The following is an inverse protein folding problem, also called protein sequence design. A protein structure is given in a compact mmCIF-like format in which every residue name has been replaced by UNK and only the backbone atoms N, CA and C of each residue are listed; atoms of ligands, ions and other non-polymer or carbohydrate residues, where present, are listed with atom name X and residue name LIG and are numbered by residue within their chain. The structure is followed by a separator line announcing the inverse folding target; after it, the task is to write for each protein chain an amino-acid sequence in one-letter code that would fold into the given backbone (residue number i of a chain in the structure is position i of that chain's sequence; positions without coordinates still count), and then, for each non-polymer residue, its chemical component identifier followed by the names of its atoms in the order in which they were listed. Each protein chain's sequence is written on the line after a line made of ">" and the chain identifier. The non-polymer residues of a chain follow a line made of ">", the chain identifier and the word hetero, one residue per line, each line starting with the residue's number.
data_IF_917361335620
#
_entry.id   IF_917361335620
#
_cell.length_a   1.000
_cell.length_b   1.000
_cell.length_c   1.000
_cell.angle_alpha   90.00
_cell.angle_beta   90.00
_cell.angle_gamma   90.00
#
_symmetry.space_group_name_H-M   'P 1'
#
loop_
_entity.id
_entity.type
_entity.pdbx_description
1 polymer ?
#
# COMPACT_ATOMS: atom_id res chain seq x y z
N UNK A 1 5.20 -4.29 -25.82
CA UNK A 1 4.10 -3.75 -25.73
C UNK A 1 4.37 -3.03 -24.79
N UNK A 2 4.27 -1.66 -24.90
CA UNK A 2 4.65 -0.31 -23.98
C UNK A 2 3.07 0.13 -23.35
N UNK A 3 3.38 0.28 -22.08
CA UNK A 3 1.71 -0.15 -20.90
C UNK A 3 0.91 1.51 -20.92
N UNK A 4 1.50 2.33 -21.56
CA UNK A 4 1.19 3.34 -22.36
C UNK A 4 0.03 3.35 -23.21
N UNK A 5 -0.10 2.41 -24.38
CA UNK A 5 -0.59 1.89 -25.16
C UNK A 5 -2.06 1.14 -24.88
N UNK A 6 -2.00 0.38 -23.39
CA UNK A 6 -3.23 -0.13 -23.28
C UNK A 6 -4.46 1.30 -22.45
N UNK A 7 -3.85 1.94 -21.30
CA UNK A 7 -4.53 2.97 -21.14
C UNK A 7 -5.40 3.54 -21.71
N UNK A 8 -5.07 4.25 -23.36
CA UNK A 8 -5.76 4.73 -23.91
C UNK A 8 -7.23 4.29 -24.68
N UNK A 9 -7.50 3.23 -24.43
CA UNK A 9 -8.66 2.15 -24.98
C UNK A 9 -9.27 1.76 -23.50
N UNK A 10 -8.82 1.45 -22.53
CA UNK A 10 -9.99 0.67 -21.54
C UNK A 10 -9.06 1.51 -20.07
N UNK A 11 -8.92 2.80 -19.96
CA UNK A 11 -8.62 3.63 -18.56
C UNK A 11 -9.74 3.50 -17.44
N UNK A 12 -10.99 3.05 -17.72
CA UNK A 12 -11.54 3.26 -16.52
C UNK A 12 -11.63 1.60 -15.98
N UNK A 13 -11.47 1.10 -16.87
CA UNK A 13 -11.55 -0.74 -16.48
C UNK A 13 -10.23 -1.02 -15.91
N UNK A 14 -9.39 -0.62 -15.88
CA UNK A 14 -7.96 -0.27 -15.96
C UNK A 14 -7.69 0.49 -14.05
N UNK A 15 -8.51 1.57 -14.15
CA UNK A 15 -8.83 2.05 -12.82
C UNK A 15 -9.53 0.98 -12.08
N UNK A 16 -10.70 0.50 -12.31
CA UNK A 16 -11.74 -0.29 -11.32
C UNK A 16 -10.53 -1.88 -11.17
N UNK A 17 -10.26 -2.36 -12.26
CA UNK A 17 -8.79 -3.28 -11.57
C UNK A 17 -7.83 -3.07 -10.97
N UNK A 18 -7.31 -2.11 -10.78
CA UNK A 18 -6.45 -1.69 -9.98
C UNK A 18 -6.82 -1.39 -8.37
N UNK A 19 -8.59 -0.78 -8.42
CA UNK A 19 -9.53 -0.93 -6.94
C UNK A 19 -9.30 -2.68 -6.73
N UNK A 20 -9.97 -3.35 -7.53
CA UNK A 20 -10.24 -4.50 -7.23
C UNK A 20 -9.30 -5.79 -6.49
N UNK A 21 -7.86 -5.70 -7.03
CA UNK A 21 -6.50 -5.73 -6.76
C UNK A 21 -5.99 -5.51 -5.73
N UNK A 22 -6.14 -4.50 -5.12
CA UNK A 22 -5.61 -3.15 -4.17
C UNK A 22 -6.63 -3.96 -3.05
N UNK A 23 -7.96 -4.01 -2.98
CA UNK A 23 -8.35 -4.48 -2.00
C UNK A 23 -8.51 -5.83 -2.00
N UNK A 24 -8.62 -6.70 -2.65
CA UNK A 24 -7.88 -8.33 -2.55
C UNK A 24 -6.80 -8.06 -1.60
N UNK A 25 -5.15 -7.70 -2.09
CA UNK A 25 -4.17 -7.39 -1.09
C UNK A 25 -4.17 -7.37 -0.10
N UNK A 26 -5.30 -6.14 0.30
CA UNK A 26 -5.36 -5.37 1.54
C UNK A 26 -6.42 -6.66 2.61
N UNK A 27 -7.49 -7.33 1.83
CA UNK A 27 -8.37 -8.07 2.81
C UNK A 27 -6.95 -9.43 2.76
N UNK A 28 -6.14 -10.19 2.08
CA UNK A 28 -5.79 -11.25 2.04
C UNK A 28 -4.87 -11.17 3.10
N UNK A 29 -4.00 -9.78 3.17
CA UNK A 29 -3.03 -8.81 4.40
C UNK A 29 -3.18 -9.28 5.71
N UNK A 30 -4.51 -8.90 5.78
CA UNK A 30 -5.56 -8.46 7.22
C UNK A 30 -5.21 -9.96 7.48
N UNK A 31 -6.24 -10.95 6.55
CA UNK A 31 -6.69 -12.43 6.89
C UNK A 31 -5.04 -13.19 7.14
N UNK A 32 -3.95 -12.90 6.93
CA UNK A 32 -2.56 -13.31 7.05
C UNK A 32 -2.04 -12.37 8.67
N UNK A 33 -2.65 -11.64 8.79
CA UNK A 33 -2.06 -10.84 10.12
C UNK A 33 -3.20 -11.40 11.31
N UNK A 34 -4.53 -11.82 11.04
CA UNK A 34 -5.11 -12.42 11.80
C UNK A 34 -4.65 -13.80 12.11
N UNK A 35 -4.35 -14.35 11.41
CA UNK A 35 -3.91 -16.11 11.45
C UNK A 35 -2.72 -16.05 11.82
N UNK A 36 -1.65 -15.30 11.59
CA UNK A 36 -0.34 -15.71 11.93
C UNK A 36 -0.24 -14.66 13.63
N UNK A 37 0.86 -15.51 14.30
CA UNK A 37 0.71 -14.74 15.45
C UNK A 37 1.64 -12.95 15.42
N UNK A 38 1.32 -12.73 16.29
CA UNK A 38 2.05 -11.58 16.14
C UNK A 38 3.58 -11.11 15.43
N UNK A 39 3.94 -10.66 14.98
CA UNK A 39 5.57 -10.51 14.37
C UNK A 39 6.51 -10.21 15.63
N UNK A 40 7.48 -11.19 16.16
CA UNK A 40 8.15 -10.70 16.95
C UNK A 40 8.67 -9.09 16.49
N UNK A 41 8.99 -8.83 17.95
CA UNK A 41 9.65 -7.21 17.64
C UNK A 41 10.79 -6.83 16.61
N UNK A 42 11.74 -7.69 16.64
CA UNK A 42 12.60 -7.76 15.62
C UNK A 42 12.42 -7.75 14.27
N UNK A 43 10.87 -8.69 13.91
CA UNK A 43 10.22 -7.99 12.50
C UNK A 43 9.33 -6.98 12.62
N UNK A 44 8.56 -6.20 13.93
CA UNK A 44 7.79 -5.64 13.85
C UNK A 44 7.84 -4.11 12.77
N UNK A 45 8.90 -3.78 12.74
CA UNK A 45 9.74 -2.81 11.87
C UNK A 45 9.40 -2.92 10.52
N UNK A 46 9.87 -4.48 10.31
CA UNK A 46 9.53 -4.58 8.60
C UNK A 46 8.22 -4.36 7.99
N UNK A 47 7.60 -5.03 8.96
CA UNK A 47 6.53 -5.53 8.89
C UNK A 47 5.02 -4.26 8.57
N UNK A 48 5.51 -3.46 9.60
CA UNK A 48 5.00 -1.54 9.81
C UNK A 48 5.20 -1.22 8.76
N UNK A 49 6.64 -1.01 8.54
CA UNK A 49 7.16 -0.71 6.75
C UNK A 49 6.14 -0.75 5.82
N UNK A 50 5.93 -2.53 5.51
CA UNK A 50 5.39 -2.91 4.61
C UNK A 50 3.77 -2.66 4.36
N UNK A 51 3.33 -2.64 5.63
CA UNK A 51 1.78 -2.67 5.46
C UNK A 51 1.86 -0.69 5.17
N UNK A 52 2.68 -0.37 5.86
CA UNK A 52 2.69 1.58 5.61
C UNK A 52 2.90 2.03 4.06
N UNK A 53 3.81 1.17 3.15
CA UNK A 53 4.36 1.24 1.99
C UNK A 53 2.91 1.06 0.83
N UNK A 54 2.16 0.03 1.37
CA UNK A 54 1.01 -0.69 0.78
C UNK A 54 -0.22 0.03 0.65
N UNK A 55 0.22 1.08 1.84
CA UNK A 55 -1.44 1.99 2.43
C UNK A 55 -0.76 2.90 1.24
N UNK A 56 0.17 3.60 0.90
CA UNK A 56 0.71 4.44 0.64
C UNK A 56 1.14 4.36 -1.20
N UNK A 57 1.43 2.84 -1.73
CA UNK A 57 1.24 2.96 -2.52
C UNK A 57 -0.28 2.45 -3.65
N UNK A 58 -0.93 2.06 -2.70
CA UNK A 58 -2.48 2.14 -3.14
C UNK A 58 -3.04 3.26 -2.95
N UNK A 59 -2.92 4.38 -2.28
CA UNK A 59 -3.58 5.05 -1.74
C UNK A 59 -5.18 5.74 -2.22
N UNK A 60 -4.84 5.91 -3.40
CA UNK A 60 -5.73 7.05 -4.74
C UNK A 60 -6.91 5.75 -4.99
N UNK A 61 -6.66 4.24 -4.49
CA UNK A 61 -7.70 2.82 -4.73
C UNK A 61 -7.87 2.56 -3.84
N UNK A 62 -7.52 2.80 -2.75
CA UNK A 62 -8.28 2.22 -1.89
C UNK A 62 -9.69 2.75 -1.30
N UNK A 63 -10.59 1.57 -1.15
CA UNK A 63 -11.73 1.46 -0.88
C UNK A 63 -11.74 1.63 0.53
N UNK A 64 -12.68 2.43 1.69
CA UNK A 64 -13.09 2.81 2.88
C UNK A 64 -12.72 0.85 3.73
N UNK A 65 -13.50 -0.21 2.94
CA UNK A 65 -13.21 -1.66 3.54
C UNK A 65 -11.76 -1.66 3.43
N UNK A 66 -10.45 -1.64 2.28
CA UNK A 66 -9.81 -2.33 2.19
C UNK A 66 -8.66 -1.16 3.26
N UNK A 67 -8.48 0.21 3.43
CA UNK A 67 -8.60 0.82 4.30
C UNK A 67 -8.55 0.57 5.98
N UNK A 68 -10.00 -0.25 5.98
CA UNK A 68 -10.04 -0.47 7.48
C UNK A 68 -9.12 -1.74 7.43
N UNK A 69 -8.51 -2.55 6.38
CA UNK A 69 -8.00 -3.85 6.57
C UNK A 69 -6.54 -3.83 6.95
N UNK A 70 -6.03 -2.67 6.28
CA UNK A 70 -4.90 -2.06 6.76
C UNK A 70 -4.31 -1.50 8.00
N UNK A 71 -5.47 -0.58 8.61
CA UNK A 71 -5.73 -0.26 9.90
C UNK A 71 -5.83 -1.49 10.94
N UNK A 72 -6.16 -1.99 10.38
CA UNK A 72 -6.77 -3.30 11.34
C UNK A 72 -4.90 -4.16 11.57
N UNK A 73 -4.44 -4.44 10.64
CA UNK A 73 -3.28 -4.67 9.69
C UNK A 73 -2.26 -4.17 11.20
N UNK A 74 -2.50 -2.70 11.03
CA UNK A 74 -1.36 -2.14 11.49
C UNK A 74 -1.51 -1.78 13.04
N UNK A 75 -2.36 -2.00 13.61
CA UNK A 75 -2.97 -2.31 14.84
C UNK A 75 -2.26 -3.75 15.54
N UNK A 76 -2.48 -4.84 14.32
CA UNK A 76 -1.49 -6.35 15.08
C UNK A 76 -0.99 -6.29 15.40
N UNK A 77 0.55 -5.26 14.22
CA UNK A 77 1.73 -5.48 14.72
C UNK A 77 2.20 -4.29 15.90
N UNK A 78 3.22 -5.11 16.41
CA UNK A 78 3.61 -4.23 17.62
C UNK A 78 4.34 -2.26 17.33
N UNK A 79 4.25 -1.65 17.57
CA UNK A 79 4.20 -0.16 17.44
C UNK A 79 5.94 -0.22 17.43
N UNK A 80 6.66 0.94 16.79
CA UNK A 80 7.82 1.51 17.14
C UNK A 80 7.67 2.32 18.39
N UNK A 81 8.91 2.00 19.40
CA UNK A 81 8.96 2.53 20.38
C UNK A 81 10.37 3.81 20.63
N UNK A 82 10.54 3.84 19.48
CA UNK A 82 11.75 4.70 19.70
C UNK A 82 11.84 5.99 18.70
N UNK A 83 11.89 6.78 19.23
CA UNK A 83 12.13 7.38 17.64
C UNK A 83 13.30 7.67 16.99
N UNK A 84 13.94 7.14 17.17
CA UNK A 84 14.94 6.85 15.98
C UNK A 84 14.56 6.00 15.26
N UNK A 85 13.67 4.80 15.69
CA UNK A 85 12.81 3.77 14.27
C UNK A 85 12.10 4.66 13.63
N UNK A 86 11.19 5.01 14.59
CA UNK A 86 10.27 6.14 13.58
C UNK A 86 10.80 6.92 12.32
N UNK A 87 12.08 7.85 12.80
CA UNK A 87 12.78 8.70 11.98
C UNK A 87 13.65 7.62 11.00
N UNK A 88 13.77 6.12 11.10
CA UNK A 88 14.56 5.86 10.31
C UNK A 88 13.26 5.26 9.49
N UNK A 89 11.86 5.01 9.73
CA UNK A 89 11.13 4.75 9.01
C UNK A 89 10.29 5.97 7.88
N UNK A 90 10.65 6.66 8.58
CA UNK A 90 10.27 7.72 7.82
C UNK A 90 10.85 8.20 6.58
N UNK A 91 12.40 8.01 6.48
CA UNK A 91 13.46 8.25 5.77
C UNK A 91 13.56 6.89 4.34
N UNK A 92 13.19 6.15 5.16
CA UNK A 92 12.94 5.05 4.04
C UNK A 92 11.67 5.74 2.85
N UNK A 93 10.48 5.42 3.55
CA UNK A 93 9.22 5.83 3.09
C UNK A 93 9.49 7.11 1.99
N UNK A 94 10.41 8.10 2.48
CA UNK A 94 10.87 9.15 1.52
C UNK A 94 11.67 8.94 0.48
N UNK A 95 12.42 8.25 0.64
CA UNK A 95 13.38 7.46 -0.38
C UNK A 95 12.55 6.43 -1.53
N UNK A 96 11.52 6.03 -0.73
CA UNK A 96 10.55 5.02 -1.67
C UNK A 96 10.13 6.43 -2.38
N UNK A 97 9.34 7.26 -2.02
CA UNK A 97 8.45 8.41 -2.89
C UNK A 97 9.50 8.87 -3.95
N UNK A 98 10.55 9.00 -3.50
CA UNK A 98 11.56 9.72 -4.17
C UNK A 98 11.55 8.64 -5.94
N UNK A 99 11.78 7.03 -5.39
CA UNK A 99 12.35 6.03 -6.47
C UNK A 99 11.73 5.58 -7.43
N UNK A 100 10.23 6.01 -6.68
CA UNK A 100 8.58 5.22 -7.13
C UNK A 100 7.86 6.15 -7.17
N UNK A 101 8.61 7.50 -8.06
CA UNK A 101 7.76 8.55 -8.08
C UNK A 101 6.82 8.37 -9.78
N UNK A 102 7.37 7.79 -10.45
CA UNK A 102 6.66 7.46 -11.76
C UNK A 102 5.79 6.27 -11.42
N UNK A 103 6.09 5.50 -10.75
CA UNK A 103 5.63 3.83 -10.40
C UNK A 103 3.76 4.45 -10.05
N UNK A 104 4.34 4.93 -9.00
CA UNK A 104 3.31 5.73 -8.20
C UNK A 104 2.30 7.08 -8.99
N UNK A 105 2.81 7.29 -9.21
CA UNK A 105 2.38 8.59 -10.74
C UNK A 105 1.25 7.51 -11.78
N UNK A 106 1.61 6.73 -12.79
CA UNK A 106 1.04 5.90 -13.27
C UNK A 106 -0.06 5.03 -12.29
N UNK A 107 0.22 4.19 -11.20
CA UNK A 107 -0.65 3.52 -10.13
C UNK A 107 -1.98 4.85 -9.85
N UNK A 108 -1.33 5.79 -9.38
CA UNK A 108 -2.96 7.02 -9.23
C UNK A 108 -3.10 7.90 -10.31
N UNK A 109 -2.65 7.64 -11.52
CA UNK A 109 -3.76 8.18 -12.91
C UNK A 109 -5.02 7.71 -12.64
N UNK A 110 -5.39 8.74 -11.86
CA UNK A 110 -7.02 9.21 -11.91
C UNK A 110 -7.74 9.35 -13.31
N UNK A 111 -7.83 8.50 -14.11
CA UNK A 111 -8.59 8.60 -15.46
C UNK A 111 -10.37 8.63 -15.21
N UNK A 112 -10.69 9.83 -14.48
CA UNK A 112 -11.62 10.71 -14.56
C UNK A 112 -11.96 11.64 -15.81
N UNK A 113 -12.30 11.13 -16.68
CA UNK A 113 -12.89 11.65 -17.93
C UNK A 113 -12.15 12.81 -19.07
N UNK A 114 -12.06 12.25 -19.93
CA UNK A 114 -12.14 13.04 -21.21
C UNK A 114 -13.36 12.68 -21.98
#
# INVERSE_FOLDING_TARGET
>A
MRPVQVDSICGAACSRYVRDISETVCEELSRLAACAPAPPRAAAFRARLEASLLRLACAAHLTRKAENYLVETLASIPPLETEEEKKRMDMIIQDFKKRMELQLACLNCDIETV
#
